data_IF_291785714602
#
_entry.id   IF_291785714602
#
_cell.length_a   1.000
_cell.length_b   1.000
_cell.length_c   1.000
_cell.angle_alpha   90.00
_cell.angle_beta   90.00
_cell.angle_gamma   90.00
#
_symmetry.space_group_name_H-M   'P 1'
#
loop_
_entity.id
_entity.type
_entity.pdbx_description
1 polymer ?
#
# COMPACT_ATOMS: atom_id res chain seq x y z
N UNK A 1 3.42 11.69 -17.30
CA UNK A 1 2.28 11.81 -16.20
C UNK A 1 2.73 12.07 -14.86
N UNK A 2 2.26 12.75 -13.93
CA UNK A 2 3.03 12.69 -12.52
C UNK A 2 2.19 12.06 -11.69
N UNK A 3 2.44 11.45 -10.91
CA UNK A 3 2.03 11.20 -9.09
C UNK A 3 2.05 12.21 -8.64
N UNK A 4 0.54 12.54 -7.91
CA UNK A 4 0.29 14.06 -7.15
C UNK A 4 -0.10 12.94 -5.81
N UNK A 5 -0.30 12.12 -5.37
CA UNK A 5 -0.73 11.74 -4.41
C UNK A 5 -0.65 9.91 -4.23
N UNK A 6 -0.21 9.32 -3.06
CA UNK A 6 -0.61 7.89 -2.45
C UNK A 6 -1.39 7.62 -1.48
N UNK A 7 -2.36 7.33 -1.12
CA UNK A 7 -2.98 6.87 0.25
C UNK A 7 -2.87 5.60 0.70
N UNK A 8 -3.00 4.78 1.33
CA UNK A 8 -2.33 3.86 1.55
C UNK A 8 -3.54 3.41 3.03
N UNK A 9 -4.41 2.39 2.77
CA UNK A 9 -5.65 2.19 4.04
C UNK A 9 -5.79 0.75 4.11
N UNK A 10 -5.31 0.25 5.23
CA UNK A 10 -5.23 -1.31 5.99
C UNK A 10 -7.05 -1.27 5.97
N UNK A 11 -7.70 -2.09 5.50
CA UNK A 11 -8.93 -2.53 5.53
C UNK A 11 -8.68 -3.69 6.68
N UNK A 12 -10.09 -4.23 7.27
CA UNK A 12 -10.46 -5.23 7.94
C UNK A 12 -11.54 -5.74 7.51
N UNK A 13 -11.65 -7.36 7.59
CA UNK A 13 -12.25 -8.37 7.09
C UNK A 13 -13.44 -7.96 8.43
N UNK A 14 -14.79 -7.71 7.83
CA UNK A 14 -16.40 -8.02 9.23
C UNK A 14 -16.01 -9.86 9.74
N UNK A 15 -15.64 -10.53 8.79
CA UNK A 15 -15.67 -11.58 9.19
C UNK A 15 -14.34 -12.54 9.45
N UNK A 16 -14.13 -13.53 10.44
CA UNK A 16 -13.03 -14.42 10.55
C UNK A 16 -12.50 -15.07 9.62
N UNK A 17 -11.35 -15.61 8.98
CA UNK A 17 -11.35 -16.63 7.60
C UNK A 17 -11.24 -17.40 8.86
N UNK A 18 -11.96 -18.65 8.43
CA UNK A 18 -12.03 -19.78 9.49
C UNK A 18 -10.65 -20.81 8.26
N UNK A 19 -9.50 -21.70 8.74
CA UNK A 19 -9.03 -22.59 7.87
C UNK A 19 -10.37 -23.56 7.30
N UNK A 20 -10.15 -24.25 6.34
CA UNK A 20 -10.98 -25.08 5.51
C UNK A 20 -10.54 -26.19 6.64
N UNK A 21 -11.53 -27.17 6.53
CA UNK A 21 -11.56 -28.24 7.92
C UNK A 21 -10.47 -29.47 7.31
N UNK A 22 -9.53 -29.51 8.22
CA UNK A 22 -8.51 -29.84 8.14
C UNK A 22 -7.19 -29.98 7.44
N UNK A 23 -7.36 -28.27 6.90
CA UNK A 23 -6.32 -27.72 6.33
C UNK A 23 -5.08 -27.58 7.65
N UNK A 24 -3.68 -27.51 7.34
CA UNK A 24 -2.70 -27.23 8.37
C UNK A 24 -2.13 -25.31 8.08
N UNK A 25 -2.82 -25.21 6.99
CA UNK A 25 -2.58 -23.54 6.51
C UNK A 25 -3.34 -22.49 7.56
N UNK A 26 -2.16 -21.46 7.90
CA UNK A 26 -3.16 -20.43 8.39
C UNK A 26 -4.26 -19.68 7.93
N UNK A 27 -5.29 -19.55 8.97
CA UNK A 27 -6.11 -18.98 8.81
C UNK A 27 -6.15 -17.72 7.46
N UNK A 28 -7.32 -17.70 6.86
CA UNK A 28 -6.78 -16.55 5.97
C UNK A 28 -6.83 -15.26 6.13
N UNK A 29 -6.59 -14.37 5.26
CA UNK A 29 -6.36 -12.66 5.75
C UNK A 29 -7.42 -11.67 6.07
N UNK A 30 -7.65 -11.51 7.71
CA UNK A 30 -8.31 -11.32 8.09
C UNK A 30 -7.94 -8.95 7.99
N UNK A 31 -7.18 -8.58 7.46
CA UNK A 31 -6.35 -7.35 7.02
C UNK A 31 -5.46 -7.35 5.43
N UNK A 32 -6.16 -6.18 4.76
CA UNK A 32 -5.55 -5.87 3.54
C UNK A 32 -5.07 -4.62 3.61
N UNK A 33 -3.80 -4.25 3.06
CA UNK A 33 -3.64 -3.21 2.53
C UNK A 33 -4.40 -2.36 1.25
N UNK A 34 -5.27 -1.63 0.74
CA UNK A 34 -5.21 -0.90 -0.44
C UNK A 34 -4.54 0.45 -0.14
N UNK A 35 -4.12 0.84 -1.48
CA UNK A 35 -2.79 1.49 -2.11
C UNK A 35 -3.62 2.19 -3.35
N UNK A 36 -4.43 3.68 -3.35
CA UNK A 36 -4.77 4.28 -4.30
C UNK A 36 -3.44 5.49 -4.60
N UNK A 37 -3.32 5.15 -6.17
CA UNK A 37 -2.24 6.39 -6.58
C UNK A 37 -3.06 7.18 -7.74
N UNK A 38 -2.91 8.56 -7.19
CA UNK A 38 -3.62 9.65 -8.07
C UNK A 38 -2.69 10.49 -8.83
N UNK A 39 -2.96 10.73 -10.31
CA UNK A 39 -1.96 11.19 -11.01
C UNK A 39 -2.72 12.64 -11.53
N UNK A 40 -1.96 13.59 -11.78
CA UNK A 40 -2.30 14.86 -12.49
C UNK A 40 -2.92 14.98 -12.91
N UNK A 41 -2.95 13.82 -14.05
CA UNK A 41 -4.32 13.66 -15.13
C UNK A 41 -4.98 13.32 -14.89
N UNK A 42 -5.72 13.19 -13.77
CA UNK A 42 -7.08 12.63 -13.33
C UNK A 42 -6.90 10.75 -13.53
N UNK A 43 -6.31 10.27 -13.84
CA UNK A 43 -5.89 9.00 -13.31
C UNK A 43 -5.69 8.40 -12.03
N UNK A 44 -6.75 7.21 -11.75
CA UNK A 44 -5.80 6.52 -10.09
C UNK A 44 -6.00 5.13 -10.78
N UNK A 45 -4.60 4.35 -10.05
CA UNK A 45 -4.67 3.31 -9.98
C UNK A 45 -4.90 2.81 -8.66
N UNK A 46 -5.08 1.65 -8.11
CA UNK A 46 -5.13 0.86 -7.26
C UNK A 46 -4.48 -0.48 -7.12
N UNK A 47 -4.14 -1.08 -6.03
CA UNK A 47 -3.01 -1.77 -5.84
C UNK A 47 -3.56 -2.63 -4.09
N UNK A 48 -2.59 -3.27 -4.06
CA UNK A 48 -3.43 -4.25 -2.80
C UNK A 48 -1.54 -4.77 -2.29
N UNK A 49 -1.95 -5.41 -0.37
CA UNK A 49 -0.76 -5.87 -0.29
C UNK A 49 -1.42 -6.30 1.15
N UNK A 50 -0.84 -7.68 1.08
CA UNK A 50 -2.40 -8.98 1.77
C UNK A 50 -0.81 -9.45 2.79
N UNK A 51 0.67 -9.24 2.76
CA UNK A 51 1.13 -9.21 3.36
C UNK A 51 1.72 -8.93 4.29
N UNK A 52 1.51 -7.97 6.01
CA UNK A 52 1.92 -7.42 6.77
C UNK A 52 1.41 -5.83 6.58
N UNK A 53 -0.06 -5.74 5.95
CA UNK A 53 -0.30 -4.40 5.86
C UNK A 53 -0.41 -3.52 6.76
N UNK A 54 0.34 -3.51 7.67
CA UNK A 54 0.12 -2.42 8.80
C UNK A 54 1.79 -2.27 8.81
N UNK A 55 2.57 -2.67 8.60
CA UNK A 55 4.20 -2.95 8.20
C UNK A 55 4.12 -1.54 6.57
N UNK A 56 3.35 -2.73 5.50
CA UNK A 56 3.80 -1.91 4.44
C UNK A 56 3.09 -0.39 4.57
N UNK A 57 2.14 0.06 5.46
CA UNK A 57 1.32 0.96 5.52
C UNK A 57 2.03 1.91 6.16
N UNK A 58 2.85 1.67 7.52
CA UNK A 58 4.02 2.16 7.89
C UNK A 58 4.87 3.02 7.44
N UNK A 59 5.67 1.72 6.16
CA UNK A 59 6.69 2.03 5.72
C UNK A 59 6.32 3.21 4.42
N UNK A 60 5.24 3.51 4.03
CA UNK A 60 4.30 4.24 2.64
C UNK A 60 4.38 5.53 3.03
N UNK A 61 3.52 5.66 4.71
CA UNK A 61 3.45 6.95 5.40
C UNK A 61 4.42 7.18 6.24
N UNK A 62 5.46 6.76 6.41
CA UNK A 62 6.96 7.26 7.36
C UNK A 62 6.85 8.94 6.39
N UNK A 63 7.16 9.64 7.46
CA UNK A 63 7.77 11.12 6.91
C UNK A 63 8.97 11.31 5.88
N UNK A 64 9.09 11.91 5.56
CA UNK A 64 10.28 12.75 4.67
C UNK A 64 11.42 12.95 5.42
N UNK A 65 12.79 12.50 5.52
CA UNK A 65 13.96 12.01 6.78
C UNK A 65 15.00 12.82 5.72
N UNK A 66 15.59 13.32 6.13
CA UNK A 66 17.21 14.10 5.50
C UNK A 66 17.23 14.07 4.24
N UNK A 67 16.80 15.43 3.69
CA UNK A 67 17.50 15.94 2.66
C UNK A 67 16.98 14.55 1.12
N UNK A 68 15.78 13.60 1.17
CA UNK A 68 15.19 13.09 0.33
C UNK A 68 16.12 11.67 0.16
N UNK A 69 16.81 11.02 1.00
CA UNK A 69 17.35 10.59 1.22
C UNK A 69 16.84 9.02 2.13
N UNK A 70 15.79 9.53 3.48
CA UNK A 70 15.50 9.07 3.89
C UNK A 70 13.35 9.06 4.04
N UNK A 71 13.29 8.95 2.99
CA UNK A 71 11.56 9.24 2.56
C UNK A 71 11.09 7.88 2.46
N UNK A 72 9.49 7.75 3.80
CA UNK A 72 8.33 7.08 3.44
C UNK A 72 8.09 7.14 1.60
N UNK A 73 7.45 5.89 1.23
CA UNK A 73 7.67 5.80 -0.02
C UNK A 73 6.85 6.38 -1.01
N UNK A 74 5.54 6.85 -0.02
CA UNK A 74 4.93 8.05 -0.55
C UNK A 74 5.58 8.95 -1.09
N UNK A 75 6.61 9.39 0.11
CA UNK A 75 7.12 11.04 -0.67
C UNK A 75 8.21 10.83 -1.49
N UNK A 76 8.22 9.43 -1.77
CA UNK A 76 9.71 9.18 -2.47
C UNK A 76 8.88 9.11 -3.92
N UNK A 77 7.95 8.62 -4.74
CA UNK A 77 7.53 8.72 -5.67
C UNK A 77 6.34 10.00 -6.09
N UNK A 78 6.11 10.91 -5.81
CA UNK A 78 5.72 12.02 -5.81
C UNK A 78 6.06 12.87 -6.38
N UNK A 79 5.66 13.00 -7.86
CA UNK A 79 6.28 13.77 -9.14
C UNK A 79 6.99 12.99 -9.62
N UNK A 80 6.81 12.10 -9.73
CA UNK A 80 7.34 10.61 -10.69
C UNK A 80 6.36 10.30 -11.92
N UNK A 81 6.69 10.10 -12.68
CA UNK A 81 5.86 9.34 -13.94
C UNK A 81 5.76 7.96 -13.50
N UNK A 82 4.21 7.41 -13.05
CA UNK A 82 3.63 5.91 -13.04
C UNK A 82 4.22 5.11 -14.19
N UNK A 83 4.42 5.28 -15.70
CA UNK A 83 5.01 4.46 -16.26
C UNK A 83 6.35 4.12 -16.39
N UNK A 84 7.50 4.94 -15.36
CA UNK A 84 8.88 4.03 -14.86
C UNK A 84 8.72 3.35 -14.22
N UNK A 85 9.41 2.47 -14.12
CA UNK A 85 8.78 1.31 -12.68
C UNK A 85 10.58 0.31 -12.19
N UNK A 86 11.20 1.59 -12.84
CA UNK A 86 12.67 0.48 -13.10
C UNK A 86 13.62 1.88 -12.30
#
# INVERSE_FOLDING_TARGET
>A
MKIKDVEAMVLKSSQAYAAPTGAEESHGIGYMLVIKVTTDKGLTGYSDVETQPHVAKAVIDAPAGGAGLIDGLRQAVLGEDPFEVE
#
